data_IF_162571812454
#
_entry.id   IF_162571812454
#
_cell.length_a   1.000
_cell.length_b   1.000
_cell.length_c   1.000
_cell.angle_alpha   90.00
_cell.angle_beta   90.00
_cell.angle_gamma   90.00
#
_symmetry.space_group_name_H-M   'P 1'
#
loop_
_entity.id
_entity.type
_entity.pdbx_description
1 polymer ?
#
# COMPACT_ATOMS: atom_id res chain seq x y z
N UNK A 1 31.22 -37.01 -21.74
CA UNK A 1 30.95 -35.60 -20.98
C UNK A 1 29.62 -35.43 -22.77
N UNK A 2 28.60 -35.15 -21.63
CA UNK A 2 27.18 -34.76 -22.87
C UNK A 2 26.78 -33.52 -21.38
N UNK A 3 26.87 -32.18 -22.38
CA UNK A 3 26.12 -31.25 -22.00
C UNK A 3 25.07 -30.88 -21.95
N UNK A 4 23.78 -31.45 -21.50
CA UNK A 4 22.18 -31.12 -21.96
C UNK A 4 22.03 -29.58 -21.66
N UNK A 5 21.73 -28.82 -22.46
CA UNK A 5 21.42 -27.43 -22.07
C UNK A 5 19.84 -28.24 -22.16
N UNK A 6 19.52 -27.27 -20.70
CA UNK A 6 18.14 -27.78 -20.21
C UNK A 6 18.03 -25.85 -20.29
N UNK A 7 17.26 -25.62 -21.61
CA UNK A 7 16.76 -24.13 -21.99
C UNK A 7 15.78 -23.91 -20.71
N UNK A 8 15.92 -22.81 -20.16
CA UNK A 8 15.10 -22.45 -19.13
C UNK A 8 13.55 -21.62 -20.40
N UNK A 9 12.36 -22.30 -20.10
CA UNK A 9 11.04 -21.90 -20.65
C UNK A 9 10.77 -20.84 -19.67
N UNK A 10 10.90 -19.17 -20.12
CA UNK A 10 10.32 -17.82 -19.90
C UNK A 10 9.09 -18.14 -20.07
N UNK A 11 8.38 -18.48 -18.51
CA UNK A 11 6.89 -18.25 -18.63
C UNK A 11 6.59 -17.10 -18.40
N UNK A 12 6.45 -16.19 -19.65
CA UNK A 12 5.50 -15.02 -19.50
C UNK A 12 4.28 -14.82 -19.33
N UNK A 13 4.33 -15.08 -17.91
CA UNK A 13 3.35 -14.43 -16.95
C UNK A 13 2.34 -13.15 -17.09
N UNK A 14 2.00 -12.64 -18.71
CA UNK A 14 0.68 -11.66 -18.91
C UNK A 14 -0.56 -11.89 -17.73
N UNK A 15 -0.42 -10.92 -16.68
CA UNK A 15 -1.77 -10.47 -16.35
C UNK A 15 -1.82 -9.20 -15.74
N UNK A 16 -2.81 -8.17 -16.95
CA UNK A 16 -4.09 -7.50 -16.50
C UNK A 16 -4.60 -8.80 -16.33
N UNK A 17 -5.62 -8.46 -15.92
CA UNK A 17 -6.86 -9.17 -15.78
C UNK A 17 -7.50 -9.35 -17.22
N UNK A 18 -7.55 -10.62 -17.58
CA UNK A 18 -7.35 -10.93 -19.33
C UNK A 18 -8.65 -10.79 -19.69
N UNK A 19 -9.63 -10.31 -18.93
CA UNK A 19 -11.55 -9.67 -19.80
C UNK A 19 -11.21 -9.02 -20.09
N UNK A 20 -10.96 -7.87 -19.84
CA UNK A 20 -11.18 -6.32 -20.45
C UNK A 20 -10.25 -5.51 -20.67
N UNK A 21 -9.26 -6.66 -21.39
CA UNK A 21 -7.94 -5.93 -22.65
C UNK A 21 -6.96 -4.80 -21.88
N UNK A 22 -6.86 -5.15 -20.86
CA UNK A 22 -6.18 -4.07 -19.60
C UNK A 22 -6.94 -2.82 -19.12
N UNK A 23 -7.94 -2.80 -19.30
CA UNK A 23 -8.65 -2.25 -19.11
C UNK A 23 -9.17 -1.93 -17.68
N UNK A 24 -9.71 -0.89 -17.03
CA UNK A 24 -10.42 -1.05 -15.58
C UNK A 24 -11.48 -0.49 -15.43
N UNK A 25 -12.09 -0.74 -14.60
CA UNK A 25 -13.47 -0.62 -14.66
C UNK A 25 -13.41 0.80 -13.56
N UNK A 26 -13.91 2.09 -13.84
CA UNK A 26 -13.54 3.69 -13.49
C UNK A 26 -14.74 4.15 -12.90
N UNK A 27 -15.40 4.33 -11.74
CA UNK A 27 -16.58 4.81 -11.78
C UNK A 27 -16.39 6.20 -11.37
N UNK A 28 -16.96 7.64 -11.93
CA UNK A 28 -16.63 8.74 -12.69
C UNK A 28 -17.99 9.56 -11.73
N UNK A 29 -19.53 8.94 -11.00
CA UNK A 29 -20.27 8.89 -10.61
C UNK A 29 -20.99 8.04 -9.60
N UNK A 30 -21.87 8.49 -9.22
CA UNK A 30 -22.74 7.28 -8.20
C UNK A 30 -23.49 5.96 -9.27
N UNK A 31 -24.17 6.37 -10.52
CA UNK A 31 -25.01 5.73 -11.52
C UNK A 31 -24.12 6.03 -12.32
N UNK A 32 -22.64 6.00 -12.91
CA UNK A 32 -22.04 6.36 -13.76
C UNK A 32 -20.25 5.75 -14.04
N UNK A 33 -20.16 3.87 -14.59
CA UNK A 33 -18.77 3.51 -14.41
C UNK A 33 -18.61 3.50 -16.22
N UNK A 34 -17.25 3.30 -16.41
CA UNK A 34 -16.98 3.28 -17.59
C UNK A 34 -15.76 1.96 -17.57
N UNK A 35 -15.03 1.17 -18.60
CA UNK A 35 -14.15 0.59 -18.99
C UNK A 35 -12.97 1.49 -19.31
N UNK A 36 -12.02 2.09 -18.71
CA UNK A 36 -11.12 2.89 -19.14
C UNK A 36 -9.77 2.64 -19.15
N UNK A 37 -9.09 2.88 -20.40
CA UNK A 37 -7.30 2.37 -20.45
C UNK A 37 -6.71 2.81 -19.30
N UNK A 38 -5.30 2.57 -18.54
CA UNK A 38 -4.42 3.59 -18.13
C UNK A 38 -4.12 4.93 -18.43
N UNK A 39 -3.96 5.65 -19.61
CA UNK A 39 -4.04 6.14 -20.13
C UNK A 39 -5.21 7.55 -19.73
N UNK A 40 -6.40 6.79 -20.28
CA UNK A 40 -7.41 7.26 -19.89
C UNK A 40 -7.81 7.89 -18.30
N UNK A 41 -7.22 6.48 -17.38
CA UNK A 41 -7.28 7.03 -16.17
C UNK A 41 -6.23 7.87 -15.59
N UNK A 42 -5.51 8.27 -15.88
CA UNK A 42 -4.39 9.24 -15.51
C UNK A 42 -4.37 10.50 -16.43
N UNK A 43 -5.21 10.36 -17.34
CA UNK A 43 -6.05 11.84 -17.52
C UNK A 43 -7.03 12.29 -16.63
N UNK A 44 -7.67 11.16 -16.46
CA UNK A 44 -8.85 11.54 -15.21
C UNK A 44 -7.71 12.68 -14.14
N UNK A 45 -7.09 12.15 -13.85
CA UNK A 45 -6.52 12.42 -12.12
C UNK A 45 -5.27 14.08 -12.71
N UNK A 46 -4.97 14.03 -13.67
CA UNK A 46 -4.15 15.36 -14.29
C UNK A 46 -4.94 16.16 -14.37
N UNK A 47 -6.34 16.13 -14.53
CA UNK A 47 -7.32 16.91 -15.19
C UNK A 47 -8.10 17.26 -13.26
N UNK A 48 -8.11 16.50 -12.63
CA UNK A 48 -8.42 16.49 -11.16
C UNK A 48 -9.66 16.33 -11.19
N UNK A 49 -10.42 15.28 -11.61
CA UNK A 49 -11.43 14.37 -12.14
C UNK A 49 -11.27 13.57 -10.58
N UNK A 50 -12.08 13.51 -9.87
CA UNK A 50 -12.09 12.63 -9.09
C UNK A 50 -12.77 10.84 -9.43
N UNK A 51 -12.52 10.03 -8.70
CA UNK A 51 -12.82 9.04 -9.82
C UNK A 51 -12.77 7.32 -8.57
N UNK A 52 -13.46 6.31 -8.67
CA UNK A 52 -13.22 5.47 -7.92
C UNK A 52 -12.87 4.11 -8.84
N UNK A 53 -11.71 3.21 -8.76
CA UNK A 53 -11.63 2.16 -9.35
C UNK A 53 -12.23 1.11 -8.89
N UNK A 54 -13.08 0.66 -9.81
CA UNK A 54 -13.91 -0.74 -9.27
C UNK A 54 -14.29 -1.93 -10.00
N UNK A 55 -13.09 -1.99 -10.82
CA UNK A 55 -12.31 -3.38 -11.47
C UNK A 55 -12.76 -4.59 -11.02
N UNK A 56 -12.35 -4.58 -9.18
CA UNK A 56 -12.03 -5.94 -8.31
C UNK A 56 -13.64 -5.91 -7.94
N UNK A 57 -14.30 -4.74 -7.84
CA UNK A 57 -15.62 -4.74 -7.05
C UNK A 57 -15.42 -4.36 -5.23
N UNK A 58 -14.47 -4.30 -5.54
CA UNK A 58 -13.55 -4.28 -3.72
C UNK A 58 -14.39 -3.08 -3.19
N UNK A 59 -14.79 -2.24 -3.53
CA UNK A 59 -15.65 -1.21 -3.28
C UNK A 59 -17.02 -1.37 -2.69
N UNK A 60 -18.11 -2.31 -3.50
CA UNK A 60 -18.91 -3.22 -2.75
C UNK A 60 -18.60 -3.83 -2.01
N UNK A 61 -17.00 -4.63 -2.02
CA UNK A 61 -16.84 -5.23 -0.88
C UNK A 61 -16.63 -4.89 0.48
N UNK A 62 -16.00 -3.14 0.53
CA UNK A 62 -16.18 -2.21 1.73
C UNK A 62 -17.71 -2.44 2.09
N UNK A 63 -18.10 -2.44 1.37
CA UNK A 63 -19.88 -1.86 2.01
C UNK A 63 -20.44 -3.36 2.54
N UNK A 64 -20.08 -4.09 2.08
CA UNK A 64 -20.72 -5.43 2.97
C UNK A 64 -19.77 -5.92 3.87
N UNK A 65 -18.30 -5.42 3.77
CA UNK A 65 -17.48 -5.37 5.35
C UNK A 65 -18.07 -4.99 6.25
N UNK A 66 -18.45 -3.61 5.73
CA UNK A 66 -19.26 -2.85 6.74
C UNK A 66 -20.74 -3.62 7.94
N UNK A 67 -21.67 -4.43 6.55
CA UNK A 67 -22.73 -4.72 6.97
C UNK A 67 -22.02 -5.91 7.68
N UNK A 68 -21.07 -6.76 7.52
CA UNK A 68 -21.27 -7.88 8.09
C UNK A 68 -20.15 -7.63 9.57
N UNK A 69 -19.31 -6.75 9.61
CA UNK A 69 -19.13 -5.96 11.18
C UNK A 69 -20.35 -5.52 11.96
N UNK A 70 -21.00 -4.79 11.49
CA UNK A 70 -22.31 -4.44 11.90
C UNK A 70 -23.23 -5.57 12.44
N UNK A 71 -23.69 -6.81 11.45
CA UNK A 71 -24.30 -8.13 11.81
C UNK A 71 -23.44 -8.79 12.88
N UNK A 72 -22.12 -8.76 12.87
CA UNK A 72 -21.50 -9.72 13.65
C UNK A 72 -21.61 -9.05 15.61
N UNK A 73 -21.20 -7.67 14.80
CA UNK A 73 -21.80 -7.07 16.35
C UNK A 73 -22.98 -6.85 17.15
N UNK A 74 -23.89 -7.52 16.46
CA UNK A 74 -25.43 -7.33 16.66
C UNK A 74 -25.77 -8.77 17.15
N UNK A 75 -24.56 -9.78 17.12
CA UNK A 75 -24.45 -11.22 17.97
C UNK A 75 -24.21 -11.07 19.27
N UNK A 76 -24.72 -12.22 19.97
CA UNK A 76 -23.99 -12.13 21.47
C UNK A 76 -22.69 -12.15 21.39
N UNK A 77 -21.78 -12.97 20.68
CA UNK A 77 -20.37 -13.35 20.94
C UNK A 77 -19.78 -12.02 20.18
N UNK A 78 -20.27 -11.29 19.74
CA UNK A 78 -19.93 -10.23 18.92
C UNK A 78 -20.11 -8.64 19.86
N UNK A 79 -21.10 -8.88 20.48
CA UNK A 79 -21.19 -7.42 22.00
C UNK A 79 -20.37 -7.80 22.40
N UNK A 80 -19.61 -8.95 23.39
CA UNK A 80 -19.34 -9.56 24.16
C UNK A 80 -17.74 -9.23 23.96
N UNK A 81 -17.28 -9.21 22.80
CA UNK A 81 -15.89 -8.57 21.83
C UNK A 81 -16.00 -6.99 21.86
N UNK A 82 -16.72 -6.72 21.52
CA UNK A 82 -16.86 -4.89 21.53
C UNK A 82 -16.75 -4.33 22.94
N UNK A 83 -17.66 -5.24 23.90
CA UNK A 83 -17.43 -4.71 25.31
C UNK A 83 -15.92 -4.83 25.91
N UNK A 84 -15.39 -5.86 25.55
CA UNK A 84 -13.62 -6.16 25.81
C UNK A 84 -13.21 -5.40 25.08
N UNK A 85 -13.21 -4.80 24.10
CA UNK A 85 -12.29 -4.29 23.84
C UNK A 85 -12.39 -2.73 23.67
N UNK A 86 -11.95 -2.23 25.71
CA UNK A 86 -11.82 -0.96 25.64
C UNK A 86 -10.50 -0.37 25.64
N UNK A 87 -10.78 0.06 24.31
CA UNK A 87 -9.66 1.28 24.12
C UNK A 87 -9.85 2.45 25.31
N UNK A 88 -7.99 2.81 26.01
CA UNK A 88 -7.95 3.25 26.87
C UNK A 88 -8.50 4.91 26.62
N UNK A 89 -9.45 5.10 27.54
CA UNK A 89 -9.93 6.12 27.60
C UNK A 89 -8.87 7.79 27.99
N UNK A 90 -8.39 7.03 28.89
CA UNK A 90 -6.62 7.92 29.19
C UNK A 90 -5.71 7.62 28.29
N UNK A 91 -4.30 8.37 28.01
CA UNK A 91 -3.13 7.70 27.24
C UNK A 91 -2.22 7.19 28.62
N UNK A 92 -2.20 5.73 28.23
CA UNK A 92 -1.85 4.87 29.53
C UNK A 92 -0.40 4.99 29.59
N UNK A 93 0.36 6.00 28.41
CA UNK A 93 1.93 6.27 28.57
C UNK A 93 2.41 7.58 28.23
N UNK A 94 1.81 8.91 28.76
CA UNK A 94 1.48 10.07 28.14
C UNK A 94 3.03 10.46 28.48
N UNK A 95 3.82 10.64 29.09
CA UNK A 95 5.28 10.41 29.14
C UNK A 95 6.39 10.35 27.96
N UNK A 96 6.01 9.07 27.39
CA UNK A 96 6.47 8.01 26.38
C UNK A 96 6.09 8.74 25.20
N UNK A 97 5.21 8.95 25.07
CA UNK A 97 4.71 9.37 23.91
C UNK A 97 5.43 11.02 23.65
N UNK A 98 4.73 11.93 24.99
CA UNK A 98 5.56 13.15 24.49
C UNK A 98 7.09 13.36 24.67
N UNK A 99 7.70 11.77 25.37
CA UNK A 99 9.03 11.96 24.96
C UNK A 99 9.87 11.60 23.03
N UNK A 100 8.89 10.63 22.77
CA UNK A 100 8.90 10.25 21.44
C UNK A 100 8.63 11.47 20.23
N UNK A 101 7.56 12.33 20.73
CA UNK A 101 7.09 13.25 19.93
C UNK A 101 7.98 14.98 19.86
N UNK A 102 8.91 15.13 21.19
CA UNK A 102 9.67 16.11 21.35
C UNK A 102 11.47 15.35 20.34
N UNK A 103 11.42 14.24 19.63
CA UNK A 103 12.40 13.96 19.08
C UNK A 103 11.65 13.69 17.36
N UNK A 104 10.90 14.01 17.30
CA UNK A 104 10.37 14.50 15.96
C UNK A 104 10.92 15.83 15.31
N UNK A 105 11.72 15.70 14.16
CA UNK A 105 12.40 16.67 14.20
C UNK A 105 12.01 17.27 12.17
N UNK A 106 10.70 17.78 12.32
CA UNK A 106 10.36 18.43 11.05
C UNK A 106 11.27 18.84 9.53
N UNK A 107 12.32 19.34 10.21
CA UNK A 107 13.26 19.40 9.02
C UNK A 107 13.76 17.92 8.52
N UNK A 108 13.83 17.04 9.55
CA UNK A 108 14.42 15.73 8.62
C UNK A 108 13.01 15.24 7.79
N UNK A 109 11.93 15.42 8.04
CA UNK A 109 10.40 14.81 7.38
C UNK A 109 10.55 15.83 5.97
N UNK A 110 10.69 17.12 6.47
CA UNK A 110 11.08 18.23 4.98
C UNK A 110 11.76 17.70 4.06
N UNK A 111 13.62 16.97 4.42
CA UNK A 111 14.87 17.07 3.63
C UNK A 111 13.50 15.68 3.16
N UNK A 112 13.22 14.69 3.57
CA UNK A 112 12.92 13.01 2.96
C UNK A 112 11.62 13.24 1.77
N UNK A 113 10.99 14.13 2.24
CA UNK A 113 9.71 14.55 1.05
C UNK A 113 10.54 15.08 -0.18
N UNK A 114 10.99 16.05 0.14
CA UNK A 114 11.72 16.92 -0.88
C UNK A 114 12.85 16.20 -1.96
N UNK A 115 13.95 15.04 -1.35
CA UNK A 115 14.36 13.95 -1.77
C UNK A 115 13.25 12.84 -2.71
N UNK A 116 12.56 12.59 -2.25
CA UNK A 116 11.79 11.67 -2.62
C UNK A 116 10.95 12.08 -3.88
N UNK A 117 10.27 13.59 -3.71
CA UNK A 117 9.56 14.00 -5.20
C UNK A 117 10.41 14.57 -5.80
N UNK A 118 11.46 15.38 -5.60
CA UNK A 118 12.79 15.97 -6.80
C UNK A 118 13.49 14.79 -7.32
N UNK A 119 13.82 13.61 -7.00
CA UNK A 119 14.45 12.40 -7.13
C UNK A 119 13.46 11.54 -8.20
N UNK A 120 12.25 11.53 -8.13
CA UNK A 120 11.36 10.58 -8.96
C UNK A 120 9.87 11.56 -9.47
N UNK A 121 10.29 11.69 -11.14
CA UNK A 121 9.09 12.20 -11.86
C UNK A 121 7.84 11.58 -11.57
N UNK A 122 8.04 10.49 -11.48
CA UNK A 122 6.77 9.76 -10.88
C UNK A 122 6.72 8.93 -9.89
N UNK A 123 5.64 8.23 -9.41
CA UNK A 123 5.94 7.41 -8.47
C UNK A 123 4.88 6.06 -8.79
N UNK A 124 4.23 5.51 -9.57
CA UNK A 124 3.20 4.98 -10.77
C UNK A 124 3.42 3.40 -10.84
N UNK A 125 2.56 2.66 -9.81
CA UNK A 125 2.96 1.47 -9.29
C UNK A 125 3.52 0.34 -10.46
N UNK A 126 3.07 0.79 -11.66
CA UNK A 126 3.23 -0.38 -12.79
C UNK A 126 4.46 0.63 -13.56
N UNK A 127 5.33 1.48 -13.21
CA UNK A 127 6.05 2.18 -14.09
C UNK A 127 7.74 1.58 -13.42
N UNK A 128 8.73 2.06 -14.11
CA UNK A 128 10.11 2.13 -14.04
C UNK A 128 10.42 2.87 -12.48
N UNK A 129 10.61 4.36 -12.31
CA UNK A 129 10.24 5.14 -11.56
C UNK A 129 9.41 4.82 -10.24
N UNK A 130 8.33 4.08 -10.44
CA UNK A 130 8.05 3.49 -9.51
C UNK A 130 8.50 2.81 -8.52
N UNK A 131 8.77 1.60 -9.39
CA UNK A 131 9.79 0.41 -8.92
C UNK A 131 10.70 1.00 -7.54
N UNK A 132 11.71 2.34 -8.71
CA UNK A 132 13.10 2.47 -8.06
C UNK A 132 12.01 3.60 -6.87
N UNK A 133 11.55 4.08 -6.91
CA UNK A 133 10.83 5.02 -5.55
C UNK A 133 10.53 4.16 -4.31
N UNK A 134 10.11 3.06 -4.52
CA UNK A 134 9.51 2.07 -3.45
C UNK A 134 11.01 1.83 -2.92
N UNK A 135 11.96 1.00 -3.99
CA UNK A 135 13.13 0.52 -3.39
C UNK A 135 14.17 1.46 -2.79
N UNK A 136 13.87 2.53 -2.99
CA UNK A 136 14.56 4.31 -2.26
C UNK A 136 14.06 4.12 -0.98
N UNK A 137 12.32 4.10 -0.39
CA UNK A 137 12.13 4.08 0.73
C UNK A 137 12.58 2.98 1.52
N UNK A 138 12.46 1.44 0.78
CA UNK A 138 12.98 0.33 1.33
C UNK A 138 14.58 0.23 2.51
N UNK A 139 15.59 0.66 1.07
CA UNK A 139 17.04 1.23 1.31
C UNK A 139 16.68 2.47 2.53
N UNK A 140 16.12 3.66 2.52
CA UNK A 140 16.40 3.98 3.92
C UNK A 140 15.37 3.37 5.21
N UNK A 141 14.76 2.42 5.38
CA UNK A 141 14.29 1.32 6.41
C UNK A 141 15.13 0.77 6.68
N UNK A 142 15.95 -0.01 5.66
CA UNK A 142 16.64 -1.00 5.74
C UNK A 142 18.09 -0.09 6.20
N UNK A 143 18.54 0.78 6.48
CA UNK A 143 19.64 1.62 6.82
C UNK A 143 19.09 2.10 8.08
N UNK A 144 17.85 2.75 8.42
CA UNK A 144 17.30 2.83 9.74
C UNK A 144 17.34 1.75 10.84
N UNK A 145 16.85 1.06 10.09
CA UNK A 145 17.24 -0.66 11.14
C UNK A 145 18.31 -0.76 11.21
N UNK A 146 19.45 -1.23 10.47
CA UNK A 146 20.92 -1.08 11.10
C UNK A 146 21.33 -0.62 12.14
N UNK A 147 21.21 0.51 12.57
CA UNK A 147 21.11 2.00 13.67
C UNK A 147 20.32 1.45 14.58
N UNK A 148 19.38 0.79 14.10
CA UNK A 148 18.08 0.59 15.97
C UNK A 148 18.68 -0.80 16.36
N UNK A 149 19.45 -1.40 15.39
CA UNK A 149 19.74 -2.98 16.33
C UNK A 149 21.10 -2.77 17.20
N UNK A 150 21.38 -1.69 17.01
CA UNK A 150 22.49 -1.45 18.14
C UNK A 150 21.59 -1.12 20.37
N UNK A 151 19.82 -1.36 19.95
CA UNK A 151 19.97 -1.45 21.23
C UNK A 151 18.74 -3.04 21.15
N UNK A 152 19.57 -3.75 22.50
CA UNK A 152 19.24 -5.16 22.24
C UNK A 152 17.64 -5.13 22.81
N UNK A 153 17.02 -4.39 23.43
CA UNK A 153 15.81 -4.15 23.57
C UNK A 153 14.36 -4.87 22.29
N UNK A 154 15.19 -4.32 21.31
CA UNK A 154 14.23 -4.21 20.00
C UNK A 154 14.88 -5.04 18.92
N UNK A 155 13.88 -5.73 18.20
CA UNK A 155 14.08 -6.35 17.51
C UNK A 155 13.74 -6.15 16.31
N UNK A 156 14.43 -5.83 14.90
CA UNK A 156 13.67 -5.05 14.10
C UNK A 156 14.10 -6.19 12.57
N UNK A 157 12.82 -6.59 12.18
CA UNK A 157 13.33 -7.55 10.44
C UNK A 157 12.71 -6.48 9.41
N UNK A 158 13.21 -6.26 8.25
CA UNK A 158 13.00 -5.18 6.94
C UNK A 158 12.62 -6.49 5.85
N UNK A 159 11.49 -6.68 5.33
CA UNK A 159 11.17 -7.67 4.20
C UNK A 159 10.25 -7.11 2.87
N UNK A 160 10.82 -7.37 1.79
CA UNK A 160 9.89 -6.71 0.74
C UNK A 160 8.26 -7.79 0.84
N UNK A 161 7.63 -7.28 -0.01
CA UNK A 161 6.34 -8.12 -0.17
C UNK A 161 6.39 -7.74 -1.67
N UNK A 162 6.56 -8.72 -2.58
CA UNK A 162 6.75 -8.38 -3.76
C UNK A 162 5.24 -8.38 -4.31
N UNK A 163 5.24 -7.78 -5.10
CA UNK A 163 3.54 -7.49 -6.00
C UNK A 163 3.73 -7.67 -7.43
N UNK A 164 2.81 -8.44 -8.32
CA UNK A 164 2.64 -9.03 -9.64
C UNK A 164 3.14 -7.85 -10.82
N UNK A 165 3.21 -6.32 -9.87
CA UNK A 165 3.20 -5.60 -11.15
C UNK A 165 4.63 -4.98 -10.87
N UNK A 166 5.75 -5.65 -10.12
CA UNK A 166 6.75 -5.41 -10.01
C UNK A 166 7.56 -4.41 -8.86
N UNK A 167 6.64 -3.71 -8.72
CA UNK A 167 6.63 -2.67 -7.63
C UNK A 167 6.98 -3.82 -6.07
N UNK A 168 7.83 -3.86 -5.28
CA UNK A 168 7.70 -4.08 -4.19
C UNK A 168 6.40 -3.40 -2.84
N UNK A 169 6.55 -3.81 -1.46
CA UNK A 169 6.00 -2.62 -0.19
C UNK A 169 6.99 -3.71 0.66
#
# INVERSE_FOLDING_TARGET
MKFTLLSAAAAAIAFASSEHDGKRLIRLSADHSEWMTDAQVADLALRDVGFLDDTDGEWTRVFELGAARQAKQNTPHGRTLQETTVYPTVATYPKLVRGVNAKVQTADLKRTLESFVNKFANRLYNSTEGAQSCGWIYDQVVELAATVVTNPNVKVTVRQFTHPWGQYS
#
